data_IF_429382946601
#
_entry.id   IF_429382946601
#
_cell.length_a   1.000
_cell.length_b   1.000
_cell.length_c   1.000
_cell.angle_alpha   90.00
_cell.angle_beta   90.00
_cell.angle_gamma   90.00
#
_symmetry.space_group_name_H-M   'P 1'
#
loop_
_entity.id
_entity.type
_entity.pdbx_description
1 polymer ?
#
# COMPACT_ATOMS: atom_id res chain seq x y z
N UNK A 1 -23.17 -11.31 -20.30
CA UNK A 1 -21.61 -11.31 -20.63
C UNK A 1 -20.72 -11.19 -19.71
N UNK A 2 -19.75 -12.35 -19.58
CA UNK A 2 -19.10 -12.13 -18.24
C UNK A 2 -18.38 -10.72 -18.10
N UNK A 3 -17.62 -10.38 -17.06
CA UNK A 3 -17.50 -9.04 -17.21
C UNK A 3 -15.60 -9.58 -17.02
N UNK A 4 -14.93 -8.74 -17.78
CA UNK A 4 -13.50 -9.30 -17.57
C UNK A 4 -12.77 -8.73 -16.09
N UNK A 5 -12.12 -9.45 -15.78
CA UNK A 5 -11.27 -9.51 -14.11
C UNK A 5 -10.12 -8.63 -14.29
N UNK A 6 -9.60 -7.67 -13.55
CA UNK A 6 -8.84 -6.87 -13.35
C UNK A 6 -8.16 -7.13 -12.35
N UNK A 7 -6.35 -7.69 -12.49
CA UNK A 7 -5.43 -7.61 -11.26
C UNK A 7 -5.15 -6.04 -11.26
N UNK A 8 -5.02 -5.71 -9.89
CA UNK A 8 -3.64 -3.81 -10.16
C UNK A 8 -3.18 -4.66 -8.83
N UNK A 9 -1.73 -4.60 -9.38
CA UNK A 9 -0.62 -4.45 -8.07
C UNK A 9 0.25 -3.05 -8.27
N UNK A 10 0.53 -2.50 -6.84
CA UNK A 10 1.19 -1.84 -6.37
C UNK A 10 1.12 -1.49 -5.04
N UNK A 11 1.38 -0.08 -4.98
CA UNK A 11 1.45 0.66 -3.19
C UNK A 11 0.49 1.19 -3.08
N UNK A 12 -0.18 1.38 -2.16
CA UNK A 12 -1.33 2.17 -1.32
C UNK A 12 -0.58 3.38 -1.04
N UNK A 13 -1.36 4.27 -2.19
CA UNK A 13 -1.31 5.91 -2.53
C UNK A 13 -1.53 6.42 -0.82
N UNK A 14 -2.10 6.41 -0.17
CA UNK A 14 -2.93 6.73 1.34
C UNK A 14 -3.46 5.22 2.06
N UNK A 15 -3.97 6.31 3.45
CA UNK A 15 -4.12 4.43 3.95
C UNK A 15 -5.77 4.34 3.84
N UNK A 16 -6.46 3.59 3.54
CA UNK A 16 -8.04 2.83 2.97
C UNK A 16 -8.65 3.78 3.99
N UNK A 17 -9.65 4.25 3.01
CA UNK A 17 -10.65 4.83 3.41
C UNK A 17 -12.08 3.94 3.90
N UNK A 18 -12.75 3.63 5.12
CA UNK A 18 -13.84 2.87 5.33
C UNK A 18 -14.61 3.44 6.22
N UNK A 19 -16.24 2.95 5.24
CA UNK A 19 -17.43 3.61 5.70
C UNK A 19 -18.67 2.56 6.37
N UNK A 20 -18.44 2.18 7.81
CA UNK A 20 -19.47 1.08 8.39
C UNK A 20 -20.67 1.36 7.61
N UNK A 21 -21.27 -0.52 7.65
CA UNK A 21 -22.67 -0.04 7.13
C UNK A 21 -23.56 0.98 7.47
N UNK A 22 -24.55 1.68 6.75
CA UNK A 22 -25.02 2.69 7.62
C UNK A 22 -26.83 2.46 6.97
N UNK A 23 -27.90 2.44 7.65
CA UNK A 23 -28.85 2.99 6.93
C UNK A 23 -29.68 4.05 6.98
N UNK A 24 -29.63 4.86 5.69
CA UNK A 24 -30.03 6.16 5.47
C UNK A 24 -31.48 6.41 6.43
N UNK A 25 -31.78 7.65 5.88
CA UNK A 25 -32.74 8.51 6.51
C UNK A 25 -33.78 7.96 5.78
N UNK A 26 -33.93 7.68 4.26
CA UNK A 26 -35.04 6.90 3.81
C UNK A 26 -35.57 4.98 3.96
N UNK A 27 -34.62 4.65 4.91
CA UNK A 27 -34.24 3.16 5.39
C UNK A 27 -33.91 2.86 4.51
N UNK A 28 -32.81 3.36 3.20
CA UNK A 28 -31.76 2.36 2.69
C UNK A 28 -30.84 1.60 3.76
N UNK A 29 -30.87 0.77 3.77
CA UNK A 29 -29.13 -0.22 3.83
C UNK A 29 -28.22 0.14 2.70
N UNK A 30 -26.87 0.73 3.43
CA UNK A 30 -26.07 0.90 2.21
C UNK A 30 -24.77 0.03 3.15
N UNK A 31 -24.40 -1.17 2.39
CA UNK A 31 -23.12 -1.21 2.84
C UNK A 31 -22.40 -1.29 3.60
N UNK A 32 -21.17 -2.03 4.10
CA UNK A 32 -20.05 -0.93 4.69
C UNK A 32 -18.83 -0.61 2.90
N UNK A 33 -17.90 0.39 3.21
CA UNK A 33 -17.14 0.69 2.02
C UNK A 33 -16.01 0.49 2.27
N UNK A 34 -15.13 0.42 1.58
CA UNK A 34 -13.56 0.48 1.88
C UNK A 34 -13.25 1.05 0.49
N UNK A 35 -12.60 1.87 0.36
CA UNK A 35 -11.73 2.61 -0.48
C UNK A 35 -10.36 2.89 -0.40
N UNK A 36 -9.74 2.36 -1.75
CA UNK A 36 -7.91 2.37 -1.37
C UNK A 36 -7.51 2.93 -2.69
N UNK A 37 -6.52 3.80 -2.88
CA UNK A 37 -5.68 4.34 -3.97
C UNK A 37 -4.27 3.39 -4.37
N UNK A 38 -4.42 2.46 -5.23
CA UNK A 38 -3.61 1.93 -5.69
C UNK A 38 -2.45 2.84 -6.83
N UNK A 39 -1.25 2.78 -6.41
CA UNK A 39 -0.40 3.80 -7.31
C UNK A 39 0.59 1.97 -8.05
N UNK A 40 0.61 2.04 -9.22
CA UNK A 40 1.00 0.95 -9.86
C UNK A 40 2.45 1.91 -10.39
N UNK A 41 3.99 1.49 -10.45
CA UNK A 41 5.00 2.11 -10.80
C UNK A 41 5.04 1.29 -12.33
N UNK A 42 4.81 2.07 -13.01
CA UNK A 42 5.34 1.51 -14.87
C UNK A 42 6.78 1.80 -15.11
N UNK A 43 7.37 0.96 -15.80
CA UNK A 43 9.22 1.09 -16.18
C UNK A 43 8.33 0.85 -17.75
N UNK A 44 9.02 1.62 -18.02
CA UNK A 44 9.21 1.99 -19.87
C UNK A 44 10.16 1.25 -20.08
N UNK A 45 10.56 0.83 -21.38
CA UNK A 45 11.82 0.40 -22.30
C UNK A 45 12.13 1.73 -23.12
N UNK A 46 13.49 2.64 -22.76
CA UNK A 46 14.01 3.42 -23.65
C UNK A 46 14.42 3.20 -24.75
N UNK A 47 15.15 3.82 -25.52
CA UNK A 47 15.39 3.94 -26.58
C UNK A 47 16.54 3.08 -26.59
N UNK A 48 17.38 3.34 -25.85
CA UNK A 48 18.81 2.66 -25.66
C UNK A 48 18.36 1.09 -25.07
N UNK A 49 17.48 0.80 -24.57
CA UNK A 49 16.93 -0.34 -24.13
C UNK A 49 16.99 -1.00 -23.31
N UNK A 50 17.45 0.09 -22.66
CA UNK A 50 17.01 -0.33 -20.56
C UNK A 50 15.90 0.20 -20.22
N UNK A 51 15.24 0.09 -18.62
CA UNK A 51 14.42 0.15 -17.83
C UNK A 51 14.84 1.50 -17.65
N UNK A 52 13.24 2.46 -17.76
CA UNK A 52 13.43 3.53 -16.80
C UNK A 52 12.10 3.45 -16.13
N UNK A 53 11.65 4.17 -15.07
CA UNK A 53 10.08 4.43 -14.65
C UNK A 53 9.30 5.45 -15.87
N UNK A 54 8.43 5.31 -15.95
CA UNK A 54 7.52 5.74 -16.26
C UNK A 54 7.37 7.30 -16.53
N UNK A 55 8.08 8.40 -17.38
CA UNK A 55 7.98 9.85 -17.10
C UNK A 55 6.80 10.34 -16.80
N UNK A 56 5.50 9.78 -17.23
CA UNK A 56 4.29 10.17 -16.94
C UNK A 56 3.57 9.46 -15.21
N UNK A 57 4.58 9.55 -14.68
CA UNK A 57 4.16 8.86 -13.18
C UNK A 57 3.66 7.52 -13.60
N UNK A 58 3.04 7.32 -11.94
CA UNK A 58 2.37 5.81 -11.57
C UNK A 58 1.17 6.10 -12.12
N UNK A 59 0.50 4.71 -12.73
CA UNK A 59 -1.36 4.49 -12.97
C UNK A 59 -1.63 4.89 -11.25
N UNK A 60 -2.87 5.81 -11.05
CA UNK A 60 -3.53 5.34 -10.34
C UNK A 60 -4.50 4.62 -10.44
N UNK A 61 -5.00 3.58 -9.59
CA UNK A 61 -6.92 2.99 -9.66
C UNK A 61 -7.06 3.31 -8.33
N UNK A 62 -8.51 3.73 -8.03
CA UNK A 62 -9.44 3.53 -7.28
C UNK A 62 -9.48 2.26 -7.01
N UNK A 63 -9.38 1.72 -5.94
CA UNK A 63 -9.90 -0.21 -5.10
C UNK A 63 -11.24 0.20 -4.46
N UNK A 64 -12.53 -0.31 -4.84
CA UNK A 64 -13.57 -0.14 -4.28
C UNK A 64 -13.90 -1.64 -3.77
N UNK A 65 -14.24 -1.84 -2.30
CA UNK A 65 -14.79 -3.31 -1.85
C UNK A 65 -16.22 -2.66 -1.01
N UNK A 66 -17.35 -3.66 -1.27
CA UNK A 66 -18.05 -3.79 0.14
C UNK A 66 -18.97 -4.67 0.42
N UNK A 67 -19.11 -4.36 1.73
CA UNK A 67 -19.83 -5.48 2.55
C UNK A 67 -18.59 -6.47 3.27
N UNK A 68 -18.96 -7.42 3.47
CA UNK A 68 -17.69 -8.73 3.41
C UNK A 68 -16.86 -8.01 3.53
N UNK A 69 -16.15 -8.42 2.18
CA UNK A 69 -14.79 -7.68 1.82
C UNK A 69 -14.16 -6.58 2.22
N UNK A 70 -15.17 -5.36 2.48
CA UNK A 70 -14.83 -4.04 2.88
C UNK A 70 -14.33 -4.41 4.89
N UNK A 71 -15.47 -4.76 5.28
CA UNK A 71 -15.14 -5.68 6.83
C UNK A 71 -13.67 -6.12 7.01
N UNK A 72 -13.84 -7.55 6.14
CA UNK A 72 -12.14 -7.98 6.31
C UNK A 72 -11.49 -7.30 5.83
N UNK A 73 -11.12 -6.72 5.09
CA UNK A 73 -9.55 -5.33 4.80
C UNK A 73 -9.65 -4.53 5.69
N UNK A 74 -10.55 -4.37 6.26
CA UNK A 74 -10.19 -2.94 7.50
C UNK A 74 -9.79 -3.83 8.61
N UNK A 75 -10.23 -4.77 8.75
CA UNK A 75 -9.03 -5.40 9.95
C UNK A 75 -7.45 -5.79 9.83
N UNK A 76 -7.55 -5.32 8.39
CA UNK A 76 -5.69 -6.20 8.22
C UNK A 76 -4.79 -5.05 8.42
N UNK A 77 -5.36 -3.83 8.87
CA UNK A 77 -4.56 -2.54 9.05
C UNK A 77 -3.44 -2.10 7.94
N UNK A 78 -4.37 -2.00 6.85
CA UNK A 78 -3.23 -1.33 5.44
C UNK A 78 -2.93 0.19 5.77
N UNK A 79 -1.41 0.26 5.18
CA UNK A 79 -1.06 1.48 5.83
C UNK A 79 -0.31 1.87 4.04
N UNK A 80 -0.49 3.78 4.08
CA UNK A 80 0.00 4.20 2.89
C UNK A 80 1.36 3.62 2.63
N UNK A 81 1.83 3.35 1.60
CA UNK A 81 3.13 2.70 0.91
C UNK A 81 2.89 1.03 0.82
N UNK A 82 1.98 0.37 1.83
CA UNK A 82 2.01 -0.92 1.77
C UNK A 82 1.78 -1.78 0.25
N UNK A 83 2.70 -2.64 -0.02
CA UNK A 83 2.55 -3.51 -0.71
C UNK A 83 1.50 -4.07 -1.41
N UNK A 84 0.73 -3.92 -1.96
CA UNK A 84 -0.63 -4.61 -2.14
C UNK A 84 -1.45 -5.32 -3.58
N UNK A 85 -1.81 -6.34 -3.86
CA UNK A 85 -2.89 -6.63 -4.57
C UNK A 85 -4.27 -6.79 -4.81
N UNK A 86 -5.05 -6.13 -5.66
CA UNK A 86 -6.73 -6.23 -5.64
C UNK A 86 -7.07 -6.86 -7.47
N UNK A 87 -8.00 -7.46 -6.75
CA UNK A 87 -8.59 -7.97 -7.63
C UNK A 87 -9.97 -7.88 -8.11
N UNK A 88 -10.65 -7.72 -9.16
CA UNK A 88 -11.80 -6.97 -9.37
C UNK A 88 -12.15 -7.12 -10.81
N UNK A 89 -13.66 -6.36 -10.96
CA UNK A 89 -14.22 -5.64 -11.93
C UNK A 89 -13.96 -4.62 -12.17
N UNK A 90 -14.12 -4.17 -13.75
CA UNK A 90 -14.10 -2.64 -13.89
C UNK A 90 -15.06 -1.73 -12.97
N UNK A 91 -14.95 -1.02 -12.37
CA UNK A 91 -16.20 0.11 -11.86
C UNK A 91 -16.11 1.39 -12.86
N UNK A 92 -17.09 2.10 -12.80
CA UNK A 92 -17.46 3.75 -13.58
C UNK A 92 -15.94 4.10 -13.52
N UNK A 93 -15.18 4.44 -13.87
CA UNK A 93 -13.93 5.50 -13.77
C UNK A 93 -14.24 6.47 -13.72
N UNK A 94 -13.84 7.38 -12.97
CA UNK A 94 -13.82 8.26 -11.64
C UNK A 94 -12.90 9.50 -13.08
N UNK A 95 -13.74 10.81 -13.20
CA UNK A 95 -13.59 12.08 -13.60
C UNK A 95 -13.79 13.18 -12.82
N UNK A 96 -12.38 13.74 -12.69
CA UNK A 96 -12.64 15.23 -11.68
C UNK A 96 -11.79 16.47 -11.62
N UNK A 97 -11.83 17.34 -11.44
CA UNK A 97 -10.77 18.31 -11.43
C UNK A 97 -9.88 18.53 -10.95
N UNK A 98 -8.50 18.00 -11.40
CA UNK A 98 -7.35 18.01 -10.06
C UNK A 98 -7.21 19.56 -9.57
N UNK A 99 -7.19 18.94 -8.12
CA UNK A 99 -6.88 20.45 -7.62
C UNK A 99 -5.88 20.47 -7.39
N UNK A 100 -4.87 20.50 -8.08
CA UNK A 100 -3.27 20.95 -8.09
C UNK A 100 -2.95 21.75 -9.09
N UNK A 101 -3.87 21.55 -9.96
CA UNK A 101 -3.63 22.12 -11.86
C UNK A 101 -5.04 22.40 -12.17
N UNK A 102 -5.99 22.25 -12.02
CA UNK A 102 -7.60 22.64 -12.52
C UNK A 102 -8.19 22.06 -13.22
N UNK A 103 -7.21 21.10 -13.98
CA UNK A 103 -7.13 20.49 -15.28
C UNK A 103 -8.48 18.83 -15.30
N UNK A 104 -8.90 18.65 -15.99
CA UNK A 104 -9.78 17.37 -16.12
C UNK A 104 -8.97 16.22 -15.59
N UNK A 105 -9.08 15.43 -15.07
CA UNK A 105 -8.20 14.03 -14.76
C UNK A 105 -9.32 13.04 -14.20
N UNK A 106 -8.44 12.12 -15.07
CA UNK A 106 -9.37 10.46 -14.75
C UNK A 106 -8.73 9.62 -14.27
N UNK A 107 -9.27 9.00 -13.52
CA UNK A 107 -9.12 7.66 -12.76
C UNK A 107 -9.69 6.18 -13.12
N UNK A 108 -9.05 5.36 -13.24
CA UNK A 108 -9.28 3.84 -13.14
C UNK A 108 -10.06 3.50 -11.58
N UNK A 109 -11.09 2.75 -11.91
CA UNK A 109 -11.69 2.15 -10.67
C UNK A 109 -12.42 0.44 -10.60
N UNK A 110 -11.52 -0.34 -9.66
CA UNK A 110 -12.19 -1.18 -9.68
C UNK A 110 -13.20 -1.78 -8.55
N UNK A 111 -14.04 -2.28 -8.93
CA UNK A 111 -15.14 -3.20 -7.86
C UNK A 111 -14.37 -4.38 -7.55
N UNK A 112 -13.49 -4.18 -6.63
CA UNK A 112 -12.64 -5.56 -6.09
C UNK A 112 -13.51 -6.49 -5.14
N UNK A 113 -13.07 -7.63 -5.43
CA UNK A 113 -13.55 -9.09 -4.52
C UNK A 113 -12.65 -8.99 -3.71
N UNK A 114 -11.41 -8.95 -3.94
CA UNK A 114 -10.23 -8.72 -2.51
C UNK A 114 -9.35 -7.81 -2.84
N UNK A 115 -8.78 -7.59 -1.79
CA UNK A 115 -7.17 -6.50 -1.56
C UNK A 115 -6.66 -7.65 -0.70
N UNK A 116 -5.45 -7.59 -0.65
CA UNK A 116 -4.12 -8.67 -0.19
C UNK A 116 -3.13 -7.55 -0.23
N UNK A 117 -1.99 -8.18 0.87
CA UNK A 117 -0.40 -8.03 0.86
C UNK A 117 0.15 -8.33 -0.32
N UNK A 118 1.06 -7.95 -1.26
CA UNK A 118 1.59 -8.22 -1.79
C UNK A 118 3.02 -8.88 -0.89
N UNK A 119 2.69 -10.33 -0.69
CA UNK A 119 3.99 -11.16 0.49
C UNK A 119 5.26 -10.81 -0.25
N UNK A 120 5.62 -11.24 -1.58
CA UNK A 120 7.14 -10.98 -2.12
C UNK A 120 7.67 -9.80 -1.91
N UNK A 121 6.77 -8.49 -2.50
CA UNK A 121 7.66 -7.62 -2.31
C UNK A 121 7.70 -6.99 -0.63
N UNK A 122 6.66 -7.32 -0.11
CA UNK A 122 6.68 -7.11 1.41
C UNK A 122 7.32 -7.74 1.94
N UNK A 123 8.23 -8.91 1.71
CA UNK A 123 9.11 -9.37 2.07
C UNK A 123 10.22 -9.16 1.76
N UNK A 124 10.61 -9.06 0.42
CA UNK A 124 12.16 -8.11 -0.21
C UNK A 124 12.05 -7.07 0.66
N UNK A 125 11.26 -5.89 0.77
CA UNK A 125 11.24 -5.25 1.73
C UNK A 125 12.12 -4.69 2.83
N UNK A 126 11.87 -5.37 3.28
CA UNK A 126 11.88 -6.56 4.82
C UNK A 126 13.49 -7.01 5.05
N UNK A 127 13.85 -7.86 3.79
CA UNK A 127 15.10 -8.07 3.96
C UNK A 127 16.12 -7.30 3.69
N UNK A 128 15.75 -6.47 2.94
CA UNK A 128 16.66 -5.39 2.62
C UNK A 128 16.87 -3.96 3.34
N UNK A 129 15.55 -4.11 4.27
CA UNK A 129 15.92 -3.15 5.46
C UNK A 129 16.82 -3.55 6.24
N UNK A 130 16.49 -5.16 6.77
CA UNK A 130 17.90 -5.92 7.64
C UNK A 130 18.98 -5.66 6.90
N UNK A 131 19.52 -5.96 5.60
CA UNK A 131 20.65 -5.42 5.20
C UNK A 131 21.48 -4.50 4.94
N UNK A 132 20.36 -3.21 5.15
CA UNK A 132 21.10 -1.69 4.70
C UNK A 132 21.02 -1.35 6.81
N UNK A 133 20.68 -2.15 7.72
CA UNK A 133 21.09 -1.86 9.29
C UNK A 133 22.69 -1.82 8.88
N UNK A 134 23.56 -0.42 9.68
CA UNK A 134 24.73 -0.45 9.71
C UNK A 134 24.98 -1.54 10.89
N UNK A 135 25.99 -2.21 10.75
CA UNK A 135 26.55 -3.04 12.06
C UNK A 135 26.78 -1.99 13.47
N UNK A 136 26.12 -2.53 13.87
CA UNK A 136 26.51 -1.36 15.50
C UNK A 136 28.14 -2.03 15.53
N UNK A 137 29.15 -1.00 16.14
CA UNK A 137 30.55 -1.52 16.21
C UNK A 137 29.96 -2.67 17.35
N UNK A 138 30.61 -3.81 17.55
CA UNK A 138 30.77 -4.52 18.51
C UNK A 138 31.63 -3.82 19.56
N UNK A 139 31.27 -3.31 20.97
CA UNK A 139 31.75 -2.95 21.87
C UNK A 139 32.06 -4.45 22.42
N UNK A 140 33.39 -4.55 22.34
CA UNK A 140 34.61 -5.90 22.49
C UNK A 140 33.91 -5.69 24.38
N UNK A 141 34.02 -7.29 24.20
CA UNK A 141 33.97 -7.71 26.06
C UNK A 141 34.80 -6.51 26.69
N UNK A 142 33.94 -5.94 27.76
CA UNK A 142 34.57 -5.25 28.63
C UNK A 142 35.58 -5.39 29.40
N UNK A 143 36.98 -5.03 29.73
CA UNK A 143 38.18 -5.60 29.92
C UNK A 143 37.45 -5.54 31.89
N UNK A 144 38.03 -6.63 32.61
CA UNK A 144 37.83 -6.58 33.90
C UNK A 144 38.03 -5.62 34.53
N UNK A 145 37.00 -4.63 35.44
CA UNK A 145 36.92 -4.25 36.62
C UNK A 145 37.98 -3.96 37.84
N UNK A 146 39.33 -3.21 37.33
CA UNK A 146 40.43 -3.96 38.19
C UNK A 146 39.76 -3.10 39.55
N UNK A 147 39.33 -4.06 40.78
CA UNK A 147 39.04 -3.55 41.93
C UNK A 147 40.65 -3.22 42.40
N UNK A 148 40.20 -1.66 43.32
CA UNK A 148 41.69 -1.47 44.38
C UNK A 148 40.58 -1.86 45.41
N UNK A 149 41.56 -3.02 45.93
CA UNK A 149 41.10 -3.95 47.10
C UNK A 149 42.19 -2.24 48.02
N UNK A 150 41.46 -1.73 48.77
CA UNK A 150 41.83 -0.79 49.90
C UNK A 150 41.55 -1.82 51.42
N UNK A 151 43.15 -1.76 51.71
CA UNK A 151 42.97 -2.36 53.23
C UNK A 151 44.26 -3.44 53.48
N UNK A 152 45.38 -2.85 54.00
CA UNK A 152 45.61 -2.02 55.84
C UNK A 152 46.72 -3.19 56.78
N UNK A 153 47.80 -2.53 56.49
CA UNK A 153 48.12 -2.29 57.67
C UNK A 153 49.74 -1.86 57.73
#
# INVERSE_FOLDING_TARGET
MPQAMLTVRGNLGANPDYLPEKTTDDGVMLPSKLQAVVYENRRVRTVDGSWADDPRGPVKTTVQLFGRAADTVHRIDMRQGDPVIAGGTLGEPSAFVSPKDGEMAGRNVINAQFLVFDSIIYQRRKDKAVQSRPSQPSMGPAGPAVGQDADGE
#
